data_IF_021732137265
#
_entry.id   IF_021732137265
#
_cell.length_a   1.000
_cell.length_b   1.000
_cell.length_c   1.000
_cell.angle_alpha   90.00
_cell.angle_beta   90.00
_cell.angle_gamma   90.00
#
_symmetry.space_group_name_H-M   'P 1'
#
loop_
_entity.id
_entity.type
_entity.pdbx_description
1 polymer ?
#
# COMPACT_ATOMS: atom_id res chain seq x y z
N UNK A 1 -31.28 -8.02 25.95
CA UNK A 1 -30.45 -9.12 26.22
C UNK A 1 -29.91 -9.83 24.93
N UNK A 2 -30.94 -10.26 24.62
CA UNK A 2 -30.69 -11.05 23.48
C UNK A 2 -30.30 -10.41 22.27
N UNK A 3 -31.04 -9.30 21.32
CA UNK A 3 -29.85 -8.40 21.01
C UNK A 3 -29.18 -7.85 20.71
N UNK A 4 -28.43 -7.92 21.89
CA UNK A 4 -26.93 -7.13 22.32
C UNK A 4 -26.13 -8.45 21.69
N UNK A 5 -26.61 -9.80 22.75
CA UNK A 5 -25.51 -11.19 22.48
C UNK A 5 -25.30 -11.62 20.93
N UNK A 6 -26.92 -11.01 19.98
CA UNK A 6 -26.71 -11.01 18.70
C UNK A 6 -26.01 -10.38 18.12
N UNK A 7 -26.05 -9.18 17.79
CA UNK A 7 -24.95 -8.52 17.57
C UNK A 7 -23.62 -8.10 17.90
N UNK A 8 -23.19 -8.82 19.11
CA UNK A 8 -22.12 -9.28 19.28
C UNK A 8 -21.66 -10.69 18.86
N UNK A 9 -22.34 -11.62 18.45
CA UNK A 9 -22.22 -12.71 17.50
C UNK A 9 -21.95 -12.15 16.15
N UNK A 10 -22.58 -11.85 15.07
CA UNK A 10 -22.67 -11.07 14.31
C UNK A 10 -21.82 -10.03 13.78
N UNK A 11 -21.08 -9.39 15.04
CA UNK A 11 -20.35 -8.70 15.12
C UNK A 11 -18.48 -9.72 14.46
N UNK A 12 -18.59 -10.57 15.62
CA UNK A 12 -17.62 -11.52 15.68
C UNK A 12 -17.26 -12.70 14.55
N UNK A 13 -18.66 -12.93 14.01
CA UNK A 13 -18.41 -14.06 12.60
C UNK A 13 -18.46 -12.90 10.95
N UNK A 14 -18.70 -12.05 11.58
CA UNK A 14 -18.34 -10.79 10.17
C UNK A 14 -17.20 -10.63 10.53
N UNK A 15 -16.53 -10.77 11.23
CA UNK A 15 -14.66 -10.26 11.15
C UNK A 15 -13.77 -11.24 10.91
N UNK A 16 -14.41 -12.45 10.57
CA UNK A 16 -13.66 -13.81 10.11
C UNK A 16 -12.82 -13.47 8.98
N UNK A 17 -10.98 -13.86 8.90
CA UNK A 17 -10.51 -13.49 7.76
C UNK A 17 -10.58 -11.68 7.24
N UNK A 18 -11.36 -10.64 8.06
CA UNK A 18 -10.44 -9.26 7.94
C UNK A 18 -9.52 -8.81 8.95
N UNK A 19 -8.46 -8.65 8.43
CA UNK A 19 -7.29 -8.35 9.09
C UNK A 19 -7.45 -6.45 9.39
N UNK A 20 -8.02 -6.04 9.48
CA UNK A 20 -8.10 -4.33 9.61
C UNK A 20 -7.67 -4.39 11.22
N UNK A 21 -6.73 -3.39 10.97
CA UNK A 21 -5.53 -2.76 12.23
C UNK A 21 -4.92 -4.10 12.65
N UNK A 22 -4.53 -4.99 11.92
CA UNK A 22 -3.35 -5.58 11.78
C UNK A 22 -2.31 -4.59 11.86
N UNK A 23 -1.13 -5.13 12.72
CA UNK A 23 0.45 -4.26 13.12
C UNK A 23 0.69 -5.11 13.54
N UNK A 24 1.50 -5.59 12.54
CA UNK A 24 3.04 -6.75 13.34
C UNK A 24 4.12 -6.23 13.42
N UNK A 25 4.89 -6.21 14.23
CA UNK A 25 5.97 -5.55 14.76
C UNK A 25 7.03 -6.23 13.11
N UNK A 26 7.89 -5.15 12.83
CA UNK A 26 8.83 -5.39 11.54
C UNK A 26 9.45 -5.69 11.69
N UNK A 27 10.62 -6.64 10.92
CA UNK A 27 12.36 -6.75 11.45
C UNK A 27 13.01 -5.36 11.70
N UNK A 28 12.67 -4.41 11.44
CA UNK A 28 13.01 -2.70 11.67
C UNK A 28 12.18 -1.88 11.46
N UNK A 29 12.09 -1.17 12.91
CA UNK A 29 11.10 -0.17 13.11
C UNK A 29 10.93 1.11 11.93
N UNK A 30 10.63 0.94 11.32
CA UNK A 30 10.40 1.88 9.74
C UNK A 30 9.43 2.84 10.28
N UNK A 31 9.60 3.97 10.54
CA UNK A 31 8.12 5.02 10.53
C UNK A 31 8.22 5.86 9.16
N UNK A 32 7.05 5.35 8.44
CA UNK A 32 6.43 6.44 7.80
C UNK A 32 6.22 7.74 7.89
N UNK A 33 5.83 8.57 9.62
CA UNK A 33 5.39 9.55 9.51
C UNK A 33 6.94 10.26 9.79
N UNK A 34 8.30 9.62 10.27
CA UNK A 34 9.51 10.65 10.13
C UNK A 34 9.84 10.90 8.33
N UNK A 35 9.85 10.08 7.66
CA UNK A 35 9.79 9.78 6.10
C UNK A 35 9.18 10.34 5.56
N UNK A 36 7.61 10.13 5.63
CA UNK A 36 7.01 10.59 4.36
C UNK A 36 5.92 12.16 5.04
N UNK A 37 5.56 12.23 6.66
CA UNK A 37 5.05 12.97 6.66
C UNK A 37 6.11 13.87 7.18
N UNK A 38 7.43 14.01 7.92
CA UNK A 38 7.75 14.92 8.82
C UNK A 38 9.00 15.73 7.90
N UNK A 39 9.59 14.29 7.03
CA UNK A 39 10.36 14.82 5.61
C UNK A 39 9.59 14.98 4.68
N UNK A 40 8.71 14.78 4.39
CA UNK A 40 7.76 14.87 2.93
C UNK A 40 8.50 14.25 1.91
N UNK A 41 8.98 12.73 1.81
CA UNK A 41 9.33 11.68 1.18
C UNK A 41 8.31 11.56 0.18
N UNK A 42 8.19 11.67 -1.01
CA UNK A 42 6.90 11.10 -2.16
C UNK A 42 6.81 9.04 -1.62
N UNK A 43 5.83 8.69 -1.80
CA UNK A 43 5.53 7.60 -1.49
C UNK A 43 6.25 6.47 -2.79
N UNK A 44 6.08 7.45 -3.94
CA UNK A 44 6.79 6.79 -5.15
C UNK A 44 8.33 6.75 -5.54
N UNK A 45 9.10 7.59 -4.09
CA UNK A 45 10.71 7.06 -3.64
C UNK A 45 10.84 6.26 -3.70
N UNK A 46 10.06 5.49 -2.89
CA UNK A 46 10.29 4.20 -2.18
C UNK A 46 9.33 3.17 -3.05
N UNK A 47 8.22 2.79 -3.20
CA UNK A 47 7.22 2.51 -4.06
C UNK A 47 7.00 2.54 -5.36
N UNK A 48 7.85 3.39 -6.11
CA UNK A 48 7.48 3.15 -7.36
C UNK A 48 6.76 2.28 -8.39
N UNK A 49 7.19 0.85 -8.13
CA UNK A 49 6.57 0.08 -8.76
C UNK A 49 4.92 -0.16 -8.46
N UNK A 50 4.33 0.90 -7.49
CA UNK A 50 2.90 0.73 -7.01
C UNK A 50 2.28 1.46 -8.79
N UNK A 51 2.66 2.02 -9.47
CA UNK A 51 2.22 2.81 -10.55
C UNK A 51 2.77 1.90 -11.97
N UNK A 52 3.66 0.78 -11.28
CA UNK A 52 4.22 0.27 -13.07
C UNK A 52 3.40 -1.32 -12.97
N UNK A 53 3.44 -2.09 -11.95
CA UNK A 53 2.89 -3.48 -11.37
C UNK A 53 1.43 -3.36 -10.47
N UNK A 54 0.94 -5.03 -10.60
CA UNK A 54 0.15 -5.26 -9.42
C UNK A 54 0.56 -5.13 -8.16
N UNK A 55 2.16 -4.94 -8.19
CA UNK A 55 2.63 -4.83 -6.15
C UNK A 55 3.30 -3.57 -6.20
N UNK A 56 2.50 -2.90 -5.39
CA UNK A 56 3.81 -1.80 -5.06
C UNK A 56 5.06 -1.66 -4.15
N UNK A 57 5.56 -3.21 -3.87
CA UNK A 57 6.63 -3.52 -4.15
C UNK A 57 7.33 -2.56 -2.77
N UNK A 58 8.45 -3.25 -2.12
CA UNK A 58 9.30 -2.42 -0.64
C UNK A 58 10.74 -1.97 -1.29
N UNK A 59 10.97 -1.25 -1.14
CA UNK A 59 11.92 -0.60 -1.51
C UNK A 59 13.70 -1.86 -1.07
N UNK A 60 14.59 -2.00 -2.25
CA UNK A 60 15.81 -2.42 -1.74
C UNK A 60 16.77 -1.69 -0.45
N UNK A 61 16.98 -2.25 0.57
CA UNK A 61 18.20 -1.14 0.69
C UNK A 61 19.02 -0.28 0.61
N UNK A 62 19.17 -0.58 -0.36
CA UNK A 62 19.91 0.72 -1.43
C UNK A 62 19.46 2.18 -1.42
N UNK A 63 18.16 2.21 -1.68
CA UNK A 63 17.30 3.14 -1.62
C UNK A 63 17.64 4.03 -0.01
N UNK A 64 17.58 2.49 0.87
CA UNK A 64 17.48 3.23 2.35
C UNK A 64 19.08 4.16 2.27
N UNK A 65 20.15 3.71 1.42
CA UNK A 65 21.54 4.43 1.68
C UNK A 65 21.48 5.50 0.70
N UNK A 66 20.52 5.98 0.54
CA UNK A 66 20.88 6.85 -0.07
C UNK A 66 20.94 8.43 1.11
N UNK A 67 20.20 8.11 1.67
CA UNK A 67 20.36 8.91 2.89
C UNK A 67 21.04 8.46 4.11
N UNK A 68 21.16 7.36 4.68
CA UNK A 68 21.51 6.50 5.72
C UNK A 68 22.86 6.36 5.53
N UNK A 69 23.43 6.83 4.60
CA UNK A 69 25.12 6.65 4.57
C UNK A 69 26.20 7.85 5.13
N UNK A 70 25.10 8.58 5.67
CA UNK A 70 25.43 9.99 6.38
C UNK A 70 24.36 9.92 7.48
N UNK A 71 23.15 10.14 6.85
CA UNK A 71 22.01 10.03 8.41
C UNK A 71 22.34 8.41 9.12
N UNK A 72 23.39 8.64 10.49
CA UNK A 72 23.25 7.17 11.08
C UNK A 72 22.72 7.08 12.19
N UNK A 73 21.59 8.14 12.49
CA UNK A 73 20.86 8.13 13.96
C UNK A 73 19.65 8.77 13.54
N UNK A 74 18.76 7.99 14.07
CA UNK A 74 17.23 8.00 14.06
C UNK A 74 16.83 8.86 15.10
N UNK A 75 15.72 9.85 15.33
CA UNK A 75 15.38 10.68 16.65
C UNK A 75 14.46 9.57 17.46
N UNK A 76 14.13 8.50 16.55
CA UNK A 76 13.07 7.96 17.91
C UNK A 76 14.10 6.67 18.16
N UNK A 77 15.04 6.07 17.75
CA UNK A 77 15.52 5.00 17.89
C UNK A 77 16.95 4.51 18.60
N UNK A 78 17.24 6.00 17.94
CA UNK A 78 18.95 6.04 18.03
C UNK A 78 19.59 5.32 16.96
N UNK A 79 21.07 5.01 16.53
CA UNK A 79 21.82 4.10 15.97
C UNK A 79 21.05 2.45 15.87
N UNK A 80 20.47 2.10 16.80
CA UNK A 80 19.84 0.88 16.94
C UNK A 80 19.12 -0.17 15.08
N UNK A 81 17.73 0.74 14.83
CA UNK A 81 17.30 0.55 13.51
C UNK A 81 18.04 0.61 12.59
N UNK A 82 18.91 1.57 12.57
CA UNK A 82 19.55 2.03 11.20
C UNK A 82 20.70 0.84 11.11
N UNK A 83 21.66 0.83 12.38
CA UNK A 83 22.26 -0.42 12.39
C UNK A 83 21.82 -1.90 11.80
N UNK A 84 20.90 -2.13 11.86
CA UNK A 84 19.94 -3.46 11.44
C UNK A 84 20.11 -3.11 9.93
N UNK A 85 20.13 -2.47 8.98
CA UNK A 85 20.87 -1.70 7.54
C UNK A 85 21.83 -1.99 7.20
N UNK A 86 22.73 -1.46 7.86
CA UNK A 86 24.54 -1.83 7.89
C UNK A 86 24.88 -2.90 7.86
N UNK A 87 24.07 -3.60 8.99
CA UNK A 87 24.47 -5.32 9.15
C UNK A 87 23.66 -6.08 7.81
N UNK A 88 22.79 -5.60 7.44
CA UNK A 88 22.09 -6.27 5.98
C UNK A 88 23.31 -6.19 5.04
N UNK A 89 23.44 -5.16 4.43
CA UNK A 89 23.86 -4.52 3.62
C UNK A 89 25.72 -4.61 3.04
N UNK A 90 26.37 -5.08 4.75
CA UNK A 90 28.04 -4.55 4.92
C UNK A 90 28.71 -3.29 5.00
N UNK A 91 27.38 -2.53 5.45
CA UNK A 91 27.92 -0.92 5.34
C UNK A 91 28.45 -1.14 6.51
N UNK A 92 30.16 0.00 6.92
CA UNK A 92 30.61 0.27 8.21
C UNK A 92 30.46 2.17 8.10
N UNK A 93 29.63 2.20 9.11
CA UNK A 93 29.15 3.70 9.30
C UNK A 93 30.48 4.64 9.50
N UNK A 94 31.25 4.17 10.01
CA UNK A 94 32.84 4.65 11.02
C UNK A 94 33.61 5.20 9.55
N UNK A 95 34.24 4.26 8.55
CA UNK A 95 34.20 4.42 7.31
C UNK A 95 33.53 5.06 6.06
N UNK A 96 32.50 4.88 6.27
CA UNK A 96 31.30 5.33 5.35
C UNK A 96 31.68 4.82 3.67
N UNK A 97 31.86 3.13 4.26
CA UNK A 97 32.31 2.11 2.63
C UNK A 97 31.93 0.71 3.23
N UNK A 98 31.54 0.14 1.86
CA UNK A 98 30.66 -1.28 1.73
C UNK A 98 32.36 -2.20 2.52
N UNK A 99 31.59 -3.32 2.92
CA UNK A 99 32.98 -4.46 3.12
C UNK A 99 32.98 -4.91 2.06
N UNK A 100 33.79 -5.19 1.22
CA UNK A 100 34.28 -6.01 0.41
C UNK A 100 33.87 -7.68 0.93
N UNK A 101 33.47 -8.55 -0.38
CA UNK A 101 33.10 -9.66 -0.50
C UNK A 101 32.15 -9.79 0.46
N UNK A 102 30.86 -8.98 1.45
CA UNK A 102 30.01 -8.91 2.29
C UNK A 102 28.52 -9.71 1.34
N UNK A 103 28.12 -10.85 2.16
CA UNK A 103 27.23 -11.51 1.74
C UNK A 103 26.12 -10.70 2.40
N UNK A 104 25.45 -10.24 1.27
CA UNK A 104 23.98 -8.97 1.52
C UNK A 104 23.18 -9.91 2.09
N UNK A 105 22.05 -10.08 3.36
CA UNK A 105 20.73 -10.69 3.85
C UNK A 105 19.82 -9.69 3.15
N UNK A 106 18.84 -10.00 2.66
CA UNK A 106 17.42 -9.32 2.44
C UNK A 106 16.76 -9.38 4.05
N UNK A 107 15.88 -8.29 4.11
CA UNK A 107 15.35 -7.76 5.36
C UNK A 107 13.94 -8.82 4.81
N UNK A 108 13.28 -9.38 5.60
CA UNK A 108 12.33 -10.46 5.32
C UNK A 108 10.83 -9.47 6.30
N UNK A 109 10.75 -8.47 5.32
CA UNK A 109 9.43 -7.51 6.19
C UNK A 109 8.28 -8.49 6.15
N UNK A 110 7.46 -8.56 7.22
CA UNK A 110 5.97 -8.88 7.31
C UNK A 110 5.15 -7.58 6.42
N UNK A 111 4.35 -9.15 5.81
CA UNK A 111 3.24 -8.44 4.66
C UNK A 111 1.71 -7.96 5.45
N UNK A 112 1.63 -6.49 5.38
CA UNK A 112 0.50 -6.28 6.30
C UNK A 112 -0.42 -6.14 5.66
N UNK A 113 -1.02 -5.59 4.31
CA UNK A 113 -2.00 -5.77 3.40
C UNK A 113 -1.93 -6.85 2.71
N UNK A 114 -2.82 -7.99 2.96
CA UNK A 114 -3.38 -8.84 2.58
C UNK A 114 -4.46 -9.26 2.13
N UNK A 115 -4.27 -9.53 0.99
CA UNK A 115 -5.91 -10.36 0.15
C UNK A 115 -5.62 -11.47 0.02
N UNK A 116 -6.85 -12.89 0.42
CA UNK A 116 -7.20 -14.29 0.01
C UNK A 116 -6.27 -14.18 -1.59
N UNK A 117 -5.81 -15.18 -1.27
CA UNK A 117 -4.79 -15.88 -3.32
C UNK A 117 -6.15 -15.83 -4.01
N UNK A 118 -7.28 -15.98 -4.07
CA UNK A 118 -8.18 -15.87 -4.91
C UNK A 118 -8.73 -14.57 -5.57
N UNK A 119 -8.10 -13.87 -4.82
CA UNK A 119 -7.85 -12.37 -4.87
C UNK A 119 -7.12 -11.84 -5.36
N UNK A 120 -7.75 -10.81 -6.78
CA UNK A 120 -6.76 -10.35 -7.79
C UNK A 120 -6.92 -8.93 -7.48
N UNK A 121 -5.85 -7.79 -7.07
CA UNK A 121 -5.47 -5.98 -7.08
C UNK A 121 -4.30 -5.85 -7.93
N UNK A 122 -4.44 -5.22 -8.73
CA UNK A 122 -3.72 -4.63 -9.33
C UNK A 122 -3.11 -2.81 -8.90
N UNK A 123 -2.45 -2.58 -8.27
CA UNK A 123 -2.12 -1.24 -8.12
C UNK A 123 -2.10 -0.38 -8.91
N UNK A 124 -0.95 -0.78 -10.26
CA UNK A 124 -1.07 0.70 -11.49
C UNK A 124 -1.99 0.98 -11.99
N UNK A 125 -3.13 -0.01 -11.96
CA UNK A 125 -5.01 0.02 -12.33
C UNK A 125 -5.31 1.14 -11.37
N UNK A 126 -4.83 1.36 -10.05
CA UNK A 126 -5.93 2.13 -9.53
C UNK A 126 -5.17 3.76 -8.67
N UNK A 127 -3.65 3.58 -9.00
CA UNK A 127 -2.79 4.43 -8.89
C UNK A 127 -2.76 5.39 -10.00
N UNK A 128 -2.18 4.55 -11.28
CA UNK A 128 -1.66 5.30 -12.23
C UNK A 128 -2.47 5.24 -13.47
N UNK A 129 -3.80 4.55 -13.45
CA UNK A 129 -4.95 4.74 -14.39
C UNK A 129 -5.98 5.44 -13.84
N UNK A 130 -6.38 4.75 -12.41
CA UNK A 130 -8.08 5.74 -11.88
C UNK A 130 -7.44 6.81 -11.36
N UNK A 131 -5.81 7.28 -10.94
CA UNK A 131 -5.96 8.48 -10.18
C UNK A 131 -5.80 8.45 -8.70
N UNK A 132 -6.20 6.96 -8.27
CA UNK A 132 -6.70 7.27 -6.65
C UNK A 132 -5.04 7.16 -6.01
N UNK A 133 -5.58 8.24 -5.20
CA UNK A 133 -4.29 8.59 -3.60
C UNK A 133 -4.47 7.21 -2.97
N UNK A 134 -2.98 7.09 -2.18
CA UNK A 134 -2.64 6.01 -1.36
C UNK A 134 -3.54 6.00 -0.22
N UNK A 135 -3.31 6.99 0.73
CA UNK A 135 -4.51 7.56 1.11
C UNK A 135 -6.09 6.98 1.34
N UNK A 136 -5.88 6.70 0.61
CA UNK A 136 -7.69 6.36 0.29
C UNK A 136 -8.11 4.95 0.77
N UNK A 137 -6.76 3.87 0.61
CA UNK A 137 -6.85 2.96 0.99
C UNK A 137 -5.89 2.47 2.28
N UNK A 138 -4.47 3.14 2.21
CA UNK A 138 -3.81 2.58 3.60
C UNK A 138 -4.32 3.56 4.35
N UNK A 139 -4.67 4.84 4.50
CA UNK A 139 -5.02 5.24 5.41
C UNK A 139 -4.15 6.62 5.31
N UNK A 140 -4.29 7.20 6.35
CA UNK A 140 -3.56 8.40 6.68
C UNK A 140 -2.03 7.65 7.55
N UNK A 141 -0.99 7.76 6.39
CA UNK A 141 0.13 6.38 6.33
C UNK A 141 1.37 7.34 6.74
N UNK A 142 1.40 8.50 6.70
CA UNK A 142 2.17 9.54 6.54
C UNK A 142 1.82 9.86 8.08
N UNK A 143 1.39 9.90 8.69
CA UNK A 143 1.17 10.02 10.59
C UNK A 143 1.67 8.69 11.43
N UNK A 144 1.99 7.40 10.51
CA UNK A 144 2.02 6.04 11.38
C UNK A 144 3.45 6.24 11.39
N UNK A 145 3.91 6.00 12.61
CA UNK A 145 5.11 5.20 13.11
C UNK A 145 4.96 3.72 13.02
N UNK A 146 4.16 2.94 13.11
CA UNK A 146 4.13 1.58 13.03
C UNK A 146 2.63 1.40 11.94
N UNK A 147 2.92 1.11 10.79
CA UNK A 147 1.97 1.05 9.71
C UNK A 147 0.92 -0.28 10.58
N UNK A 148 -0.49 -0.23 9.93
CA UNK A 148 -1.56 -1.45 10.23
C UNK A 148 -1.93 -1.26 9.34
N UNK A 149 -3.19 -2.33 8.82
CA UNK A 149 -4.33 -2.34 8.02
C UNK A 149 -5.29 -1.51 8.19
N UNK A 150 -5.42 -0.49 8.04
CA UNK A 150 -6.19 0.35 7.68
C UNK A 150 -7.84 0.66 7.35
N UNK A 151 -7.88 0.22 6.09
CA UNK A 151 -9.01 -0.83 5.83
C UNK A 151 -9.65 -1.94 5.53
N UNK A 152 -10.77 -2.38 5.59
CA UNK A 152 -11.40 -3.59 5.45
C UNK A 152 -11.02 -4.45 4.47
N UNK A 153 -10.54 -4.06 3.52
CA UNK A 153 -10.05 -4.65 1.87
C UNK A 153 -11.03 -5.67 1.50
N UNK A 154 -12.59 -5.71 2.12
CA UNK A 154 -13.06 -6.62 2.31
C UNK A 154 -14.06 -6.75 0.42
N UNK A 155 -14.60 -7.71 0.01
CA UNK A 155 -15.03 -7.49 -0.99
C UNK A 155 -16.24 -6.86 -1.00
N UNK A 156 -17.14 -6.27 0.26
CA UNK A 156 -18.13 -5.36 -0.29
C UNK A 156 -17.33 -4.15 0.15
N UNK A 157 -16.58 -4.04 0.68
CA UNK A 157 -15.74 -2.46 0.21
C UNK A 157 -15.25 -2.12 -1.22
N UNK A 158 -14.36 -3.11 -1.49
CA UNK A 158 -14.09 -2.89 -2.99
C UNK A 158 -15.46 -2.61 -4.41
N UNK A 159 -16.35 -3.32 -3.79
CA UNK A 159 -17.77 -3.10 -4.45
C UNK A 159 -18.33 -2.27 -4.04
N UNK A 160 -18.33 -1.73 -2.77
CA UNK A 160 -19.06 -0.11 -2.80
C UNK A 160 -17.84 1.24 -3.61
N UNK A 161 -16.72 0.81 -3.54
CA UNK A 161 -16.40 2.27 -3.57
C UNK A 161 -16.05 1.95 -5.76
N UNK A 162 -16.33 1.06 -6.05
CA UNK A 162 -16.54 0.65 -7.19
C UNK A 162 -17.83 0.99 -7.72
N UNK A 163 -19.29 1.35 -6.62
CA UNK A 163 -20.46 2.03 -7.25
C UNK A 163 -19.86 3.38 -7.17
N UNK A 164 -19.49 4.06 -7.04
CA UNK A 164 -19.31 5.54 -6.42
C UNK A 164 -18.00 6.00 -6.72
N UNK A 165 -17.29 5.78 -7.13
CA UNK A 165 -15.74 5.90 -7.79
C UNK A 165 -16.29 6.26 -9.13
N UNK A 166 -15.84 7.58 -10.30
CA UNK A 166 -16.17 7.73 -11.37
C UNK A 166 -14.70 7.30 -12.11
N UNK A 167 -14.78 7.04 -13.64
CA UNK A 167 -13.57 6.60 -14.47
C UNK A 167 -13.05 7.71 -14.66
N UNK A 168 -12.08 7.76 -14.51
CA UNK A 168 -11.24 9.16 -15.06
C UNK A 168 -10.97 9.10 -16.35
N UNK A 169 -12.02 9.71 -17.36
CA UNK A 169 -12.20 9.91 -18.77
C UNK A 169 -11.22 10.78 -19.60
N UNK A 170 -10.20 11.57 -18.57
CA UNK A 170 -9.37 12.32 -18.98
C UNK A 170 -7.77 11.53 -19.44
N UNK A 171 -8.15 10.17 -18.76
CA UNK A 171 -7.07 8.96 -18.94
C UNK A 171 -7.44 8.42 -20.37
N UNK A 172 -6.12 8.80 -21.41
CA UNK A 172 -5.92 8.45 -22.79
C UNK A 172 -6.45 6.78 -22.64
N UNK A 173 -6.34 5.49 -22.22
CA UNK A 173 -6.48 4.96 -22.09
C UNK A 173 -7.89 4.17 -21.52
N UNK A 174 -8.26 5.08 -21.48
CA UNK A 174 -10.33 5.27 -20.85
C UNK A 174 -10.83 6.10 -22.17
N UNK A 175 -10.33 7.29 -22.39
CA UNK A 175 -10.92 7.68 -23.54
C UNK A 175 -11.29 7.57 -24.53
N UNK A 176 -10.37 5.97 -25.34
CA UNK A 176 -11.03 5.64 -26.91
C UNK A 176 -11.98 4.73 -26.23
N UNK A 177 -11.97 3.95 -25.17
CA UNK A 177 -12.67 2.67 -25.01
C UNK A 177 -14.18 3.00 -24.35
N UNK A 178 -14.15 4.42 -23.97
CA UNK A 178 -15.58 4.72 -23.54
C UNK A 178 -16.12 5.64 -24.03
N UNK A 179 -15.68 6.44 -25.15
CA UNK A 179 -16.35 7.30 -26.01
C UNK A 179 -17.56 6.97 -26.60
N UNK A 180 -18.24 5.59 -26.75
CA UNK A 180 -19.11 5.14 -26.85
C UNK A 180 -20.17 4.55 -25.96
N UNK A 181 -19.32 4.57 -24.28
CA UNK A 181 -20.12 5.23 -23.20
C UNK A 181 -20.27 6.26 -22.64
N UNK A 182 -20.06 7.34 -22.77
CA UNK A 182 -19.73 8.81 -22.60
C UNK A 182 -21.26 9.42 -23.72
N UNK A 183 -21.41 8.80 -25.25
CA UNK A 183 -22.18 9.09 -25.98
C UNK A 183 -23.64 8.40 -25.17
N UNK A 184 -23.39 7.07 -24.47
CA UNK A 184 -24.45 6.16 -24.36
C UNK A 184 -25.27 6.66 -23.35
N UNK A 185 -24.53 7.29 -21.83
CA UNK A 185 -24.83 7.72 -21.33
C UNK A 185 -25.42 9.57 -20.95
N UNK A 186 -25.31 9.88 -22.23
CA UNK A 186 -25.82 11.31 -22.72
C UNK A 186 -24.57 12.82 -21.73
N UNK A 187 -23.49 12.27 -21.71
CA UNK A 187 -22.45 12.92 -20.64
C UNK A 187 -22.87 12.80 -19.14
N UNK A 188 -23.28 11.76 -18.24
CA UNK A 188 -23.29 11.55 -17.41
C UNK A 188 -22.55 10.75 -16.92
N UNK A 189 -21.73 11.18 -15.55
CA UNK A 189 -20.68 10.80 -14.55
C UNK A 189 -20.91 9.23 -14.64
N UNK A 190 -19.62 8.24 -15.56
CA UNK A 190 -19.32 7.24 -15.71
C UNK A 190 -18.74 6.39 -14.55
N UNK A 191 -19.20 5.80 -13.80
CA UNK A 191 -18.49 4.84 -12.69
C UNK A 191 -18.13 3.70 -13.07
N UNK A 192 -17.43 3.40 -12.40
CA UNK A 192 -16.13 2.02 -12.40
C UNK A 192 -17.24 0.54 -12.61
N UNK A 193 -18.60 0.85 -11.74
CA UNK A 193 -19.81 -0.34 -11.79
C UNK A 193 -19.92 -0.50 -13.27
N UNK A 194 -20.23 0.96 -13.98
CA UNK A 194 -20.91 0.72 -15.19
C UNK A 194 -20.15 0.30 -16.14
N UNK A 195 -18.85 0.27 -16.04
CA UNK A 195 -18.21 -0.21 -17.24
C UNK A 195 -17.52 -1.75 -16.60
N UNK A 196 -18.07 -2.33 -15.95
CA UNK A 196 -18.16 -3.95 -15.60
C UNK A 196 -17.02 -3.96 -14.45
N UNK A 197 -16.61 -3.11 -13.61
CA UNK A 197 -15.90 -3.41 -12.16
C UNK A 197 -16.12 -3.84 -11.66
N UNK A 198 -17.25 -4.74 -11.57
CA UNK A 198 -18.22 -5.38 -10.67
C UNK A 198 -18.00 -6.58 -10.89
N UNK A 199 -17.82 -7.40 -12.29
CA UNK A 199 -17.86 -8.23 -13.05
C UNK A 199 -16.34 -8.94 -12.02
N UNK A 200 -17.45 -10.32 -11.75
CA UNK A 200 -16.38 -11.25 -10.81
C UNK A 200 -15.10 -11.66 -11.39
N UNK A 201 -14.97 -12.08 -12.53
CA UNK A 201 -13.38 -12.17 -13.55
C UNK A 201 -12.72 -11.26 -13.40
N UNK A 202 -13.01 -10.09 -12.95
CA UNK A 202 -12.21 -9.04 -12.70
C UNK A 202 -11.17 -8.97 -11.27
N UNK A 203 -12.06 -9.21 -10.23
CA UNK A 203 -11.51 -9.58 -9.36
C UNK A 203 -11.04 -11.09 -8.62
N UNK A 204 -11.35 -11.86 -9.27
CA UNK A 204 -10.99 -13.62 -9.16
C UNK A 204 -11.07 -14.21 -10.48
N UNK A 205 -9.95 -15.39 -10.25
CA UNK A 205 -9.52 -16.07 -11.48
C UNK A 205 -9.70 -17.46 -10.92
#
# INVERSE_FOLDING_TARGET
FVFIGMKGCWNSLSGIGVTQNYQPEQPIAFSHKIHAGDNGIDCNYCHYTARLSKHAGIPSLNVCMNCHTYINEGTLTGKKEINKIYAAIGFDPNTRTYIPDYEQKPVEWIRIHNLPDLAYFNHSQHVNVAGIECQTCHGPIEEMDEVYQYSKLTMGWCINCHRETEVDTDNPYYHDLHKEWIDKYHGEEVTVDMIGGRECGKCHY
#
